data_IF_928304601652
#
_entry.id   IF_928304601652
#
_cell.length_a   1.000
_cell.length_b   1.000
_cell.length_c   1.000
_cell.angle_alpha   90.00
_cell.angle_beta   90.00
_cell.angle_gamma   90.00
#
_symmetry.space_group_name_H-M   'P 1'
#
loop_
_entity.id
_entity.type
_entity.pdbx_description
1 polymer ?
#
# COMPACT_ATOMS: atom_id res chain seq x y z
N UNK A 1 -33.92 -31.22 -14.91
CA UNK A 1 -34.13 -30.42 -13.79
C UNK A 1 -32.95 -29.19 -13.87
N UNK A 2 -32.95 -28.37 -15.13
CA UNK A 2 -31.95 -27.47 -14.98
C UNK A 2 -32.14 -26.21 -13.76
N UNK A 3 -30.68 -26.45 -13.39
CA UNK A 3 -31.02 -25.56 -12.35
C UNK A 3 -31.29 -24.10 -12.82
N UNK A 4 -31.78 -23.12 -11.64
CA UNK A 4 -32.56 -21.91 -11.83
C UNK A 4 -31.60 -20.98 -12.52
N UNK A 5 -32.18 -19.40 -13.26
CA UNK A 5 -31.18 -18.98 -13.90
C UNK A 5 -30.17 -18.02 -12.21
N UNK A 6 -31.30 -17.82 -11.94
CA UNK A 6 -30.80 -17.18 -10.06
C UNK A 6 -29.57 -18.18 -9.30
N UNK A 7 -29.44 -19.63 -9.81
CA UNK A 7 -28.32 -20.24 -8.93
C UNK A 7 -27.27 -20.04 -9.11
N UNK A 8 -27.56 -20.58 -11.18
CA UNK A 8 -26.21 -20.03 -11.94
C UNK A 8 -25.58 -18.78 -11.62
N UNK A 9 -26.02 -17.35 -10.99
CA UNK A 9 -25.71 -16.24 -10.99
C UNK A 9 -25.31 -16.51 -9.87
N UNK A 10 -25.84 -16.71 -8.93
CA UNK A 10 -24.99 -16.93 -7.27
C UNK A 10 -23.58 -17.86 -7.27
N UNK A 11 -23.57 -18.94 -7.68
CA UNK A 11 -22.67 -19.42 -8.18
C UNK A 11 -21.12 -19.23 -8.93
N UNK A 12 -21.98 -18.15 -10.07
CA UNK A 12 -20.97 -17.60 -10.55
C UNK A 12 -19.88 -16.47 -9.95
N UNK A 13 -20.99 -15.85 -9.06
CA UNK A 13 -20.53 -14.39 -8.08
C UNK A 13 -19.47 -15.26 -6.95
N UNK A 14 -19.84 -16.62 -6.07
CA UNK A 14 -19.16 -16.70 -5.55
C UNK A 14 -17.98 -17.18 -6.25
N UNK A 15 -17.72 -17.69 -7.23
CA UNK A 15 -16.25 -18.12 -7.87
C UNK A 15 -15.23 -17.01 -8.26
N UNK A 16 -16.32 -15.97 -8.59
CA UNK A 16 -15.12 -14.70 -8.96
C UNK A 16 -14.88 -14.16 -7.53
N UNK A 17 -15.40 -14.41 -6.62
CA UNK A 17 -14.44 -13.76 -4.89
C UNK A 17 -13.43 -14.96 -4.87
N UNK A 18 -13.87 -16.14 -4.90
CA UNK A 18 -12.94 -16.95 -4.55
C UNK A 18 -11.92 -16.99 -5.48
N UNK A 19 -12.12 -16.65 -6.62
CA UNK A 19 -10.97 -16.87 -7.58
C UNK A 19 -9.86 -15.43 -7.49
N UNK A 20 -10.38 -14.36 -6.72
CA UNK A 20 -10.00 -13.04 -6.43
C UNK A 20 -9.19 -13.06 -5.30
N UNK A 21 -9.72 -13.85 -4.42
CA UNK A 21 -9.01 -14.27 -2.64
C UNK A 21 -7.83 -15.50 -3.24
N UNK A 22 -8.08 -16.15 -3.76
CA UNK A 22 -7.04 -17.45 -4.68
C UNK A 22 -6.10 -16.80 -5.27
N UNK A 23 -6.10 -15.45 -6.44
CA UNK A 23 -5.24 -14.64 -6.67
C UNK A 23 -4.45 -14.11 -5.82
N UNK A 24 -5.28 -12.99 -4.92
CA UNK A 24 -4.77 -12.07 -3.79
C UNK A 24 -3.41 -13.10 -3.04
N UNK A 25 -3.95 -14.43 -2.70
CA UNK A 25 -3.09 -15.29 -1.76
C UNK A 25 -1.93 -15.84 -2.63
N UNK A 26 -2.25 -15.95 -3.89
CA UNK A 26 -1.14 -16.39 -4.76
C UNK A 26 -0.30 -15.38 -5.24
N UNK A 27 -0.63 -14.32 -5.30
CA UNK A 27 -0.05 -12.86 -5.24
C UNK A 27 1.11 -12.48 -3.99
N UNK A 28 0.57 -12.46 -2.79
CA UNK A 28 1.34 -12.52 -1.45
C UNK A 28 1.58 -13.53 -1.29
N UNK A 29 1.55 -14.73 -1.38
CA UNK A 29 2.49 -16.21 -1.49
C UNK A 29 3.94 -15.96 -2.24
N UNK A 30 3.60 -15.70 -3.30
CA UNK A 30 4.60 -15.66 -4.07
C UNK A 30 5.95 -14.00 -3.52
N UNK A 31 5.55 -13.60 -2.64
CA UNK A 31 5.80 -12.44 -2.61
C UNK A 31 6.40 -12.72 -0.28
N UNK A 32 5.85 -13.54 0.18
CA UNK A 32 6.04 -14.10 1.46
C UNK A 32 7.22 -15.28 0.90
N UNK A 33 7.90 -16.30 -0.13
CA UNK A 33 8.92 -15.98 -0.18
C UNK A 33 10.17 -15.99 -0.70
N UNK A 34 10.09 -14.55 -0.40
CA UNK A 34 11.19 -13.59 -0.26
C UNK A 34 12.20 -13.31 1.19
N UNK A 35 11.87 -14.24 1.92
CA UNK A 35 12.38 -13.68 3.26
C UNK A 35 13.89 -14.11 2.65
N UNK A 36 14.36 -12.22 3.09
CA UNK A 36 15.91 -12.03 2.86
C UNK A 36 16.52 -12.31 4.01
N UNK A 37 17.25 -13.18 4.22
CA UNK A 37 18.22 -13.55 5.25
C UNK A 37 19.11 -12.31 5.60
N UNK A 38 18.94 -11.99 6.94
CA UNK A 38 19.39 -10.84 7.46
C UNK A 38 21.03 -10.90 7.46
N UNK A 39 21.48 -12.00 7.32
CA UNK A 39 23.25 -12.00 7.29
C UNK A 39 23.12 -13.27 5.87
N UNK A 40 24.37 -12.85 4.84
CA UNK A 40 24.93 -13.82 3.74
C UNK A 40 25.43 -15.61 4.30
N UNK A 41 25.14 -16.14 3.89
CA UNK A 41 26.30 -17.24 4.25
C UNK A 41 27.49 -16.94 4.63
N UNK A 42 28.60 -16.09 3.80
CA UNK A 42 29.61 -15.81 3.98
C UNK A 42 29.93 -15.34 5.12
N UNK A 43 28.58 -14.27 5.71
CA UNK A 43 28.90 -13.51 7.03
C UNK A 43 28.86 -14.85 8.27
N UNK A 44 28.06 -15.41 8.22
CA UNK A 44 28.15 -16.58 9.16
C UNK A 44 29.17 -17.05 9.02
N UNK A 45 29.65 -17.56 7.84
CA UNK A 45 30.85 -18.56 7.81
C UNK A 45 32.12 -17.62 8.14
N UNK A 46 31.90 -16.51 8.36
CA UNK A 46 33.08 -15.71 8.94
C UNK A 46 33.30 -15.26 9.87
N UNK A 47 31.85 -14.98 10.62
CA UNK A 47 31.59 -14.74 12.16
C UNK A 47 32.29 -15.41 12.89
N UNK A 48 32.65 -16.34 13.24
CA UNK A 48 33.73 -17.18 14.54
C UNK A 48 34.96 -16.57 14.30
N UNK A 49 35.67 -16.74 13.24
CA UNK A 49 37.14 -16.17 12.42
C UNK A 49 37.65 -14.95 13.31
N UNK A 50 36.91 -13.91 13.90
CA UNK A 50 37.50 -12.94 14.77
C UNK A 50 37.57 -13.46 16.44
N UNK A 51 36.53 -14.43 16.56
CA UNK A 51 36.60 -14.99 17.78
C UNK A 51 37.50 -16.04 18.03
N UNK A 52 37.94 -16.87 17.16
CA UNK A 52 39.36 -17.96 16.66
C UNK A 52 40.57 -17.00 16.73
N UNK A 53 40.33 -16.15 16.03
CA UNK A 53 42.01 -14.93 16.05
C UNK A 53 42.09 -14.63 17.25
N UNK A 54 41.10 -13.99 18.12
CA UNK A 54 41.56 -13.76 19.59
C UNK A 54 42.02 -15.21 20.32
N UNK A 55 41.04 -15.99 20.31
CA UNK A 55 41.85 -16.98 21.01
C UNK A 55 42.90 -17.43 20.58
N UNK A 56 43.54 -17.90 19.48
CA UNK A 56 44.55 -17.88 19.52
C UNK A 56 45.81 -16.84 19.83
N UNK A 57 45.48 -15.91 19.44
CA UNK A 57 46.41 -14.93 19.92
C UNK A 57 46.61 -14.81 21.60
N UNK A 58 45.60 -14.76 22.50
CA UNK A 58 45.18 -14.95 23.81
C UNK A 58 46.24 -16.66 24.20
N UNK A 59 46.13 -17.38 23.59
CA UNK A 59 46.93 -18.67 23.97
C UNK A 59 48.47 -18.62 23.46
N UNK A 60 48.51 -17.58 22.87
CA UNK A 60 50.22 -17.79 22.28
C UNK A 60 50.53 -16.72 23.56
N UNK A 61 49.60 -15.58 23.62
CA UNK A 61 50.19 -14.60 25.07
C UNK A 61 50.91 -15.50 26.40
N UNK A 62 49.63 -16.49 26.57
CA UNK A 62 49.64 -17.60 27.41
C UNK A 62 51.15 -18.23 27.51
N UNK A 63 50.92 -19.01 26.41
CA UNK A 63 52.18 -19.61 25.78
C UNK A 63 53.75 -19.07 26.49
N UNK A 64 53.77 -17.63 25.86
CA UNK A 64 55.16 -16.94 26.16
C UNK A 64 55.53 -16.79 27.77
N UNK A 65 54.29 -16.74 28.43
CA UNK A 65 54.06 -16.21 30.07
C UNK A 65 54.25 -17.67 30.49
N UNK A 66 53.70 -18.67 29.83
CA UNK A 66 54.37 -19.86 30.75
C UNK A 66 55.73 -20.38 30.01
N UNK A 67 56.88 -20.11 29.00
CA UNK A 67 57.80 -20.04 29.10
C UNK A 67 58.90 -19.18 29.65
N UNK A 68 58.21 -17.99 30.20
CA UNK A 68 59.38 -17.13 30.50
C UNK A 68 59.12 -17.60 32.49
N UNK A 69 57.95 -18.34 33.09
CA UNK A 69 58.05 -18.77 34.55
C UNK A 69 58.58 -20.11 34.26
N UNK A 70 58.51 -20.96 33.16
CA UNK A 70 59.75 -21.83 32.91
C UNK A 70 61.21 -21.93 33.10
N UNK A 71 61.27 -20.44 32.75
CA UNK A 71 62.56 -19.80 32.29
C UNK A 71 63.42 -20.64 30.88
N UNK A 72 62.49 -21.12 30.39
CA UNK A 72 62.56 -21.35 28.83
C UNK A 72 63.47 -20.14 28.07
N UNK A 73 62.62 -18.97 28.51
CA UNK A 73 63.15 -17.69 27.89
C UNK A 73 63.56 -16.82 28.73
N UNK A 74 64.82 -15.86 28.94
CA UNK A 74 64.42 -14.35 29.39
C UNK A 74 63.79 -13.54 29.47
N UNK A 75 63.85 -12.28 30.54
CA UNK A 75 63.23 -11.31 30.37
C UNK A 75 63.73 -10.44 29.08
N UNK A 76 64.46 -10.54 28.87
CA UNK A 76 65.02 -9.19 27.84
C UNK A 76 64.03 -10.18 26.07
N UNK A 77 63.85 -11.54 26.10
CA UNK A 77 63.83 -12.32 24.83
C UNK A 77 62.41 -11.87 24.96
N UNK A 78 61.47 -12.16 25.94
CA UNK A 78 60.15 -12.17 26.19
C UNK A 78 59.76 -10.52 25.78
N UNK A 79 60.82 -9.74 26.03
CA UNK A 79 60.06 -7.99 25.58
C UNK A 79 59.94 -8.12 24.55
N UNK A 80 61.01 -8.43 23.52
CA UNK A 80 61.60 -8.45 22.02
C UNK A 80 59.80 -9.72 21.77
N UNK A 81 60.04 -10.41 21.84
CA UNK A 81 58.69 -11.38 22.00
C UNK A 81 57.21 -10.59 21.78
N UNK A 82 56.83 -10.13 22.94
CA UNK A 82 55.65 -9.42 23.04
C UNK A 82 55.37 -8.01 22.39
N UNK A 83 56.30 -7.41 22.32
CA UNK A 83 56.71 -6.34 21.13
C UNK A 83 56.33 -6.86 19.90
N UNK A 84 56.62 -8.00 19.28
CA UNK A 84 56.42 -8.25 18.36
C UNK A 84 54.86 -8.92 17.83
N UNK A 85 54.28 -9.82 19.05
CA UNK A 85 53.00 -10.20 19.62
C UNK A 85 51.96 -8.92 18.97
N UNK A 86 52.39 -8.05 19.71
CA UNK A 86 51.64 -6.83 20.39
C UNK A 86 51.27 -6.12 18.64
N UNK A 87 52.29 -5.71 18.16
CA UNK A 87 52.31 -5.05 16.77
C UNK A 87 51.50 -6.06 15.93
N UNK A 88 51.73 -7.50 15.49
CA UNK A 88 50.89 -8.04 15.37
C UNK A 88 49.48 -8.44 15.21
N UNK A 89 48.92 -7.92 16.57
CA UNK A 89 47.85 -8.69 16.92
C UNK A 89 46.77 -7.15 16.54
N UNK A 90 47.35 -5.86 16.13
CA UNK A 90 45.98 -4.84 15.66
C UNK A 90 45.60 -5.07 14.24
N UNK A 91 46.71 -5.20 13.43
CA UNK A 91 47.02 -5.06 12.37
C UNK A 91 46.07 -6.60 11.63
N UNK A 92 46.02 -8.13 12.30
CA UNK A 92 45.54 -9.56 12.14
C UNK A 92 43.84 -9.22 12.32
N UNK A 93 43.18 -8.27 13.42
CA UNK A 93 42.09 -8.26 13.55
C UNK A 93 41.87 -7.21 13.14
N UNK A 94 42.36 -6.30 12.42
CA UNK A 94 41.80 -5.27 11.80
C UNK A 94 41.22 -5.69 10.09
N UNK A 95 42.06 -6.88 9.54
CA UNK A 95 42.19 -7.25 8.88
C UNK A 95 40.99 -7.95 8.74
N UNK A 96 40.99 -8.98 9.91
CA UNK A 96 39.49 -10.10 9.82
C UNK A 96 37.77 -8.75 9.65
N UNK A 97 37.86 -7.60 10.62
CA UNK A 97 37.17 -6.92 10.90
C UNK A 97 36.75 -6.11 9.14
N UNK A 98 37.75 -5.76 8.56
CA UNK A 98 37.35 -5.02 7.58
C UNK A 98 36.90 -6.07 6.81
N UNK A 99 37.46 -7.47 6.41
CA UNK A 99 36.32 -8.16 5.35
C UNK A 99 35.02 -8.28 6.12
N UNK A 100 35.14 -8.37 7.17
CA UNK A 100 33.60 -8.74 7.78
C UNK A 100 32.68 -7.30 7.33
N UNK A 101 33.43 -6.46 7.23
CA UNK A 101 32.58 -4.82 7.00
C UNK A 101 32.01 -5.14 5.55
N UNK A 102 33.21 -5.23 4.64
CA UNK A 102 33.18 -5.25 3.47
C UNK A 102 32.05 -6.10 3.03
N UNK A 103 31.98 -7.38 3.64
CA UNK A 103 30.99 -8.70 2.98
C UNK A 103 29.34 -8.13 4.11
N UNK A 104 29.21 -7.62 5.11
CA UNK A 104 27.88 -6.22 5.14
C UNK A 104 27.58 -5.32 4.75
N UNK A 105 28.73 -4.77 3.55
CA UNK A 105 28.66 -3.34 2.76
C UNK A 105 28.21 -4.39 1.46
N UNK A 106 28.23 -5.16 0.36
CA UNK A 106 27.91 -6.44 0.10
C UNK A 106 26.71 -6.64 0.25
N UNK A 107 25.79 -7.14 0.91
CA UNK A 107 24.86 -8.23 1.22
C UNK A 107 23.57 -6.87 1.92
N UNK A 108 24.69 -5.41 2.71
CA UNK A 108 23.54 -4.48 2.62
C UNK A 108 23.23 -3.83 1.57
N UNK A 109 23.02 -4.06 0.08
CA UNK A 109 22.76 -3.77 -1.46
C UNK A 109 21.24 -4.83 -1.45
N UNK A 110 21.47 -5.77 -0.77
CA UNK A 110 20.62 -6.69 -0.91
C UNK A 110 19.73 -6.69 0.41
N UNK A 111 19.98 -5.90 1.71
CA UNK A 111 19.59 -5.97 2.74
C UNK A 111 18.85 -4.66 3.36
N UNK A 112 17.90 -5.19 4.26
CA UNK A 112 16.71 -4.30 4.10
C UNK A 112 17.49 -2.57 5.03
N UNK A 113 19.00 -2.89 5.46
CA UNK A 113 19.34 -1.02 5.94
C UNK A 113 19.93 -0.34 5.19
N UNK A 114 19.61 -0.94 3.65
CA UNK A 114 19.98 -0.02 2.58
C UNK A 114 19.11 0.58 2.36
N UNK A 115 19.18 2.45 2.28
CA UNK A 115 18.01 3.52 2.14
C UNK A 115 17.68 3.16 0.50
N UNK A 116 18.44 2.73 -0.56
CA UNK A 116 18.41 2.08 -1.72
C UNK A 116 17.21 1.12 -1.91
N UNK A 117 17.16 0.16 -1.34
CA UNK A 117 16.27 -0.96 -0.81
C UNK A 117 15.09 -0.60 -0.32
N UNK A 118 15.09 0.64 0.41
CA UNK A 118 13.95 1.14 1.11
C UNK A 118 13.50 2.23 -0.38
N UNK A 119 14.26 3.38 -1.02
CA UNK A 119 13.56 4.34 -2.19
C UNK A 119 12.84 3.44 -2.91
N UNK A 120 13.76 2.39 -3.37
CA UNK A 120 13.09 1.24 -4.62
C UNK A 120 12.31 0.28 -4.20
N UNK A 121 11.67 -0.39 -3.54
CA UNK A 121 10.71 -0.77 -2.96
C UNK A 121 9.45 -0.19 -2.46
N UNK A 122 9.81 0.49 -1.62
CA UNK A 122 8.64 1.38 -0.88
C UNK A 122 8.13 2.66 -2.43
N UNK A 123 9.50 2.80 -3.17
CA UNK A 123 8.71 3.61 -3.66
C UNK A 123 8.21 3.18 -5.27
N UNK A 124 8.07 2.03 -5.11
CA UNK A 124 7.55 1.11 -6.21
C UNK A 124 6.15 1.01 -5.25
N UNK A 125 5.64 0.68 -4.11
CA UNK A 125 4.51 0.24 -3.47
C UNK A 125 3.61 2.17 -3.68
N UNK A 126 4.63 3.16 -3.22
CA UNK A 126 3.78 4.04 -2.99
C UNK A 126 3.29 4.28 -4.56
N UNK A 127 4.26 3.86 -5.83
CA UNK A 127 3.60 4.47 -6.92
C UNK A 127 2.64 3.58 -7.33
N UNK A 128 2.64 2.32 -7.37
CA UNK A 128 1.38 1.25 -7.36
C UNK A 128 0.29 2.06 -6.41
N UNK A 129 0.17 2.06 -5.78
CA UNK A 129 -0.87 2.79 -4.78
C UNK A 129 -1.32 4.13 -5.10
N UNK A 130 -0.34 4.96 -5.61
CA UNK A 130 -1.19 6.37 -6.29
C UNK A 130 -1.84 6.19 -7.59
N UNK A 131 -0.65 5.12 -8.37
CA UNK A 131 -1.98 4.62 -9.27
C UNK A 131 -2.93 4.19 -9.24
N UNK A 132 -3.28 3.13 -8.65
CA UNK A 132 -4.38 2.32 -8.07
C UNK A 132 -5.72 3.73 -7.76
N UNK A 133 -5.52 4.74 -6.87
CA UNK A 133 -6.25 5.84 -6.37
C UNK A 133 -6.28 6.38 -7.29
N UNK A 134 -5.61 6.72 -8.77
CA UNK A 134 -5.73 7.62 -9.22
C UNK A 134 -6.68 6.68 -10.58
N UNK A 135 -6.24 5.60 -11.00
CA UNK A 135 -7.41 4.49 -11.84
C UNK A 135 -8.46 4.31 -11.30
N UNK A 136 -8.45 4.43 -10.19
CA UNK A 136 -10.29 4.28 -9.32
C UNK A 136 -10.79 6.03 -9.44
N UNK A 137 -9.78 7.08 -9.20
CA UNK A 137 -10.85 8.17 -9.67
C UNK A 137 -11.12 8.36 -10.78
N UNK A 138 -10.07 7.98 -12.05
CA UNK A 138 -10.69 8.20 -13.56
C UNK A 138 -11.82 6.81 -13.77
N UNK A 139 -11.32 5.82 -13.34
CA UNK A 139 -12.92 4.68 -13.26
C UNK A 139 -14.39 5.58 -12.74
N UNK A 140 -14.46 6.44 -11.81
CA UNK A 140 -15.22 6.80 -11.34
C UNK A 140 -15.63 7.87 -12.40
N UNK A 141 -14.94 8.77 -13.00
CA UNK A 141 -15.28 9.83 -13.55
C UNK A 141 -15.60 9.48 -14.78
N UNK A 142 -15.61 8.48 -15.37
CA UNK A 142 -15.66 8.25 -16.59
C UNK A 142 -16.65 7.50 -16.88
N UNK A 143 -18.03 6.81 -15.44
CA UNK A 143 -18.46 6.05 -15.23
C UNK A 143 -18.01 4.73 -15.45
N UNK A 144 -17.21 4.18 -15.59
CA UNK A 144 -16.69 2.80 -15.93
C UNK A 144 -17.44 1.90 -15.38
N UNK A 145 -17.45 0.63 -15.51
CA UNK A 145 -17.84 -0.68 -14.89
C UNK A 145 -17.20 -0.92 -13.64
N UNK A 146 -18.12 -1.71 -12.74
CA UNK A 146 -17.63 -2.08 -11.10
C UNK A 146 -16.06 -3.01 -11.57
N UNK A 147 -16.25 -3.82 -12.55
CA UNK A 147 -15.20 -4.18 -12.71
C UNK A 147 -14.02 -3.90 -12.51
N UNK A 148 -13.72 -2.40 -13.17
CA UNK A 148 -12.45 -1.82 -12.96
C UNK A 148 -12.48 -1.07 -11.77
N UNK A 149 -13.64 -0.34 -10.74
CA UNK A 149 -13.43 -0.09 -9.50
C UNK A 149 -12.80 -1.33 -8.87
N UNK A 150 -13.43 -2.43 -8.94
CA UNK A 150 -12.67 -3.59 -8.25
C UNK A 150 -10.97 -4.11 -8.21
N UNK A 151 -10.95 -3.83 -9.45
CA UNK A 151 -9.44 -4.01 -9.75
C UNK A 151 -8.20 -2.68 -9.10
N UNK A 152 -9.30 -1.33 -8.84
CA UNK A 152 -8.46 0.00 -8.77
C UNK A 152 -8.43 -0.36 -6.72
N UNK A 153 -9.61 -0.95 -6.68
CA UNK A 153 -9.64 -1.05 -5.04
C UNK A 153 -8.75 -2.39 -4.64
N UNK A 154 -8.52 -3.10 -5.61
CA UNK A 154 -7.95 -4.86 -5.15
C UNK A 154 -6.26 -4.40 -4.93
N UNK A 155 -6.41 -3.19 -5.97
CA UNK A 155 -4.24 -2.56 -6.36
C UNK A 155 -4.46 -1.52 -4.90
N UNK A 156 -5.20 -0.83 -4.13
CA UNK A 156 -5.29 -0.33 -2.96
C UNK A 156 -4.87 -0.97 -1.62
N UNK A 157 -5.64 -2.48 -1.75
CA UNK A 157 -5.52 -2.99 -0.97
C UNK A 157 -4.52 -3.73 -1.05
N UNK A 158 -3.47 -4.35 -1.72
CA UNK A 158 -2.63 -5.12 -2.49
C UNK A 158 -1.31 -3.96 -1.84
N UNK A 159 -1.56 -2.74 -2.00
CA UNK A 159 -0.70 -1.72 -2.13
C UNK A 159 0.05 -1.44 -0.35
N UNK A 160 -1.64 -0.99 0.18
CA UNK A 160 -1.92 -0.79 1.89
C UNK A 160 -0.90 -2.43 2.79
N UNK A 161 -1.30 -3.53 2.50
CA UNK A 161 -0.72 -4.74 2.74
C UNK A 161 0.91 -4.60 2.64
N UNK A 162 1.34 -4.45 1.47
CA UNK A 162 3.01 -3.76 1.35
C UNK A 162 3.38 -2.61 1.68
N UNK A 163 2.91 -1.77 2.64
CA UNK A 163 3.06 -0.55 3.36
C UNK A 163 2.98 -1.43 4.54
N UNK A 164 2.04 -1.61 5.34
CA UNK A 164 2.05 -2.81 6.57
C UNK A 164 3.31 -3.64 6.91
N UNK A 165 3.01 -4.21 5.83
CA UNK A 165 4.18 -5.57 5.81
C UNK A 165 6.03 -4.95 5.79
N UNK A 166 6.04 -4.07 5.13
CA UNK A 166 7.76 -3.04 5.03
C UNK A 166 8.11 -2.47 6.35
N UNK A 167 6.77 -1.85 6.69
CA UNK A 167 6.85 -1.09 7.86
C UNK A 167 6.83 -1.73 9.37
N UNK A 168 6.45 -2.93 9.45
CA UNK A 168 6.48 -4.06 10.77
C UNK A 168 7.11 -5.33 10.58
N UNK A 169 7.20 -5.95 9.62
CA UNK A 169 7.83 -7.14 9.56
C UNK A 169 9.58 -6.55 9.65
N UNK A 170 9.80 -5.50 9.75
CA UNK A 170 11.26 -5.06 9.55
C UNK A 170 11.69 -4.84 11.03
N UNK A 171 11.26 -4.63 12.05
CA UNK A 171 11.28 -4.50 13.46
C UNK A 171 11.61 -6.31 13.85
N UNK A 172 12.76 -6.73 14.13
CA UNK A 172 13.30 -7.41 15.22
C UNK A 172 12.34 -7.76 16.64
N UNK A 173 11.84 -6.66 17.10
CA UNK A 173 11.29 -6.12 18.28
C UNK A 173 9.79 -6.83 18.41
N UNK A 174 9.09 -7.26 17.16
CA UNK A 174 7.84 -7.77 17.14
C UNK A 174 8.05 -9.59 17.07
N UNK A 175 6.87 -9.72 18.38
CA UNK A 175 6.64 -11.08 18.38
C UNK A 175 5.68 -11.39 17.30
N UNK A 176 6.04 -12.37 17.07
CA UNK A 176 4.54 -13.16 16.15
C UNK A 176 3.39 -12.82 16.10
N UNK A 177 2.84 -12.52 17.56
CA UNK A 177 1.43 -11.74 17.62
C UNK A 177 1.14 -10.38 17.76
N UNK A 178 2.22 -9.39 17.99
CA UNK A 178 2.61 -8.10 18.29
C UNK A 178 2.51 -7.48 16.56
N UNK A 179 2.73 -8.56 15.55
CA UNK A 179 3.11 -8.26 14.01
C UNK A 179 1.40 -8.87 13.92
N UNK A 180 0.63 -9.61 13.50
CA UNK A 180 -0.67 -9.94 13.58
C UNK A 180 -1.36 -8.78 14.22
N UNK A 181 -1.28 -8.38 15.06
CA UNK A 181 -1.90 -7.44 15.66
C UNK A 181 -1.70 -6.24 14.83
N UNK A 182 -1.03 -5.52 14.97
CA UNK A 182 0.00 -4.33 13.56
C UNK A 182 -0.85 -4.69 12.11
N UNK A 183 -0.83 -6.03 11.45
CA UNK A 183 -1.58 -6.13 10.73
C UNK A 183 -3.15 -5.69 10.72
N UNK A 184 -3.72 -6.31 11.50
CA UNK A 184 -5.10 -6.32 12.25
C UNK A 184 -4.97 -4.28 12.03
N UNK A 185 -4.23 -3.78 13.22
CA UNK A 185 -4.44 -2.66 13.33
C UNK A 185 -4.64 -1.51 11.82
N UNK A 186 -3.44 -1.70 11.36
CA UNK A 186 -2.97 -1.63 9.60
C UNK A 186 -4.52 -1.71 8.37
N UNK A 187 -4.51 -2.77 8.97
CA UNK A 187 -6.13 -3.48 7.96
C UNK A 187 -7.22 -2.74 8.32
N UNK A 188 -8.16 -2.06 9.26
CA UNK A 188 -9.00 -1.31 9.94
C UNK A 188 -8.98 -0.09 9.33
N UNK A 189 -7.44 0.58 9.59
CA UNK A 189 -6.91 2.08 8.98
C UNK A 189 -7.49 2.21 7.94
N UNK A 190 -6.67 1.02 7.03
CA UNK A 190 -7.28 1.26 5.46
C UNK A 190 -8.39 1.12 5.06
N UNK A 191 -9.40 0.17 5.76
CA UNK A 191 -10.99 0.00 5.64
C UNK A 191 -11.47 1.17 5.52
N UNK A 192 -11.23 1.88 6.90
CA UNK A 192 -11.67 3.07 6.74
C UNK A 192 -11.34 4.42 5.58
N UNK A 193 -10.24 4.49 5.29
CA UNK A 193 -9.56 5.25 4.37
C UNK A 193 -10.45 4.78 3.24
N UNK A 194 -10.27 3.37 2.55
CA UNK A 194 -11.53 3.09 1.09
C UNK A 194 -12.77 3.25 1.55
N UNK A 195 -13.34 3.49 2.68
CA UNK A 195 -14.63 3.93 2.74
C UNK A 195 -14.61 5.20 2.79
N UNK A 196 -13.80 6.12 3.14
CA UNK A 196 -14.13 7.53 2.53
C UNK A 196 -13.65 8.15 1.16
N UNK A 197 -12.80 6.87 0.58
CA UNK A 197 -12.12 7.67 -0.66
C UNK A 197 -13.40 7.58 -1.69
N UNK A 198 -13.98 6.18 -1.45
CA UNK A 198 -14.99 5.69 -1.78
C UNK A 198 -16.36 6.64 -1.77
N UNK A 199 -16.73 6.82 -0.45
CA UNK A 199 -17.54 8.10 -0.27
C UNK A 199 -17.33 9.33 -0.69
N UNK A 200 -16.28 9.65 -0.94
CA UNK A 200 -15.91 11.19 -1.64
C UNK A 200 -16.25 10.90 -3.15
N UNK A 201 -15.65 10.25 -4.01
CA UNK A 201 -15.86 9.81 -5.00
C UNK A 201 -17.35 9.77 -5.48
N UNK A 202 -18.06 9.14 -5.07
CA UNK A 202 -19.77 8.47 -5.22
C UNK A 202 -20.22 9.84 -4.75
N UNK A 203 -20.14 10.77 -3.55
CA UNK A 203 -20.73 11.59 -3.61
C UNK A 203 -20.50 12.83 -4.58
N UNK A 204 -19.57 12.82 -5.21
CA UNK A 204 -19.18 13.78 -5.96
C UNK A 204 -20.08 13.62 -7.62
N UNK A 205 -20.53 12.41 -7.85
CA UNK A 205 -20.91 11.94 -8.67
C UNK A 205 -22.84 12.26 -8.77
N UNK A 206 -23.04 11.96 -7.85
CA UNK A 206 -24.29 12.19 -7.11
C UNK A 206 -25.04 13.83 -7.14
N UNK A 207 -23.66 14.22 -6.76
CA UNK A 207 -24.40 15.81 -7.09
C UNK A 207 -24.33 16.42 -8.39
N UNK A 208 -23.68 15.66 -9.37
CA UNK A 208 -23.12 15.78 -10.84
C UNK A 208 -24.24 15.58 -11.60
N UNK A 209 -24.82 14.38 -11.26
CA UNK A 209 -25.96 13.98 -12.00
C UNK A 209 -27.02 14.08 -11.37
N UNK A 210 -27.60 14.63 -10.56
CA UNK A 210 -28.60 15.56 -9.95
C UNK A 210 -28.54 16.60 -10.89
N UNK A 211 -27.43 17.96 -10.66
CA UNK A 211 -27.34 18.90 -11.44
C UNK A 211 -27.85 18.85 -13.34
N UNK A 212 -27.06 17.66 -13.67
CA UNK A 212 -27.22 17.46 -14.99
C UNK A 212 -28.77 16.85 -15.14
N UNK A 213 -29.48 16.65 -14.59
CA UNK A 213 -30.84 15.95 -14.79
C UNK A 213 -32.44 17.28 -14.49
N UNK A 214 -31.31 18.18 -13.30
CA UNK A 214 -32.09 19.54 -13.08
C UNK A 214 -31.95 20.14 -14.63
N UNK A 215 -30.85 20.32 -14.96
CA UNK A 215 -30.91 21.07 -16.74
C UNK A 215 -31.29 20.31 -17.82
N UNK A 216 -31.51 18.98 -17.58
CA UNK A 216 -32.76 18.63 -18.82
C UNK A 216 -33.84 19.06 -18.20
N UNK A 217 -34.24 18.80 -17.10
CA UNK A 217 -35.53 19.34 -16.89
C UNK A 217 -36.14 19.89 -17.17
N UNK A 218 -35.12 21.89 -17.08
CA UNK A 218 -35.75 22.64 -17.30
C UNK A 218 -35.54 22.80 -18.83
N UNK A 219 -35.10 22.02 -19.97
CA UNK A 219 -35.17 22.70 -21.01
C UNK A 219 -36.46 21.65 -21.77
N UNK A 220 -36.25 20.32 -21.44
CA UNK A 220 -37.37 19.19 -21.73
C UNK A 220 -38.95 19.58 -21.32
N UNK A 221 -38.96 20.42 -20.11
CA UNK A 221 -40.19 20.17 -19.29
C UNK A 221 -40.76 21.42 -18.81
N UNK A 222 -39.42 22.23 -18.58
CA UNK A 222 -40.12 23.72 -18.21
C UNK A 222 -40.08 24.45 -19.16
N UNK A 223 -39.27 24.77 -19.69
CA UNK A 223 -38.88 25.74 -21.34
C UNK A 223 -40.09 25.10 -22.02
N UNK A 224 -40.14 23.74 -22.34
CA UNK A 224 -41.27 23.55 -23.11
C UNK A 224 -42.71 23.52 -23.00
N UNK A 225 -43.20 23.36 -21.78
CA UNK A 225 -44.59 24.09 -21.22
C UNK A 225 -44.39 25.23 -21.44
N UNK A 226 -43.39 26.01 -20.84
CA UNK A 226 -43.45 27.75 -21.41
C UNK A 226 -43.84 28.46 -22.60
N UNK A 227 -43.50 27.83 -23.34
CA UNK A 227 -42.43 28.01 -24.67
C UNK A 227 -44.28 28.27 -25.79
N UNK A 228 -45.08 26.82 -25.26
CA UNK A 228 -46.21 26.12 -26.12
C UNK A 228 -47.25 27.21 -25.21
N UNK A 229 -47.28 27.77 -24.01
CA UNK A 229 -47.58 28.74 -23.74
C UNK A 229 -47.80 30.09 -23.83
N UNK A 230 -46.78 30.38 -23.91
CA UNK A 230 -46.68 31.71 -24.77
C UNK A 230 -46.95 31.87 -25.81
N UNK A 231 -47.02 31.07 -26.77
CA UNK A 231 -47.19 30.94 -27.81
C UNK A 231 -48.68 30.82 -28.26
N UNK A 232 -49.19 29.85 -27.23
CA UNK A 232 -51.00 30.02 -27.54
C UNK A 232 -51.61 31.12 -26.86
N UNK A 233 -51.02 31.56 -25.97
CA UNK A 233 -51.41 33.03 -25.36
C UNK A 233 -51.32 34.61 -26.44
N UNK A 234 -49.79 34.10 -27.19
CA UNK A 234 -50.14 34.95 -28.27
C UNK A 234 -51.14 34.97 -29.32
N UNK A 235 -51.57 33.63 -29.73
CA UNK A 235 -52.46 33.14 -30.50
C UNK A 235 -53.69 33.12 -30.38
N UNK A 236 -54.19 32.98 -29.01
CA UNK A 236 -55.62 32.77 -28.93
C UNK A 236 -55.81 34.47 -27.87
N UNK A 237 -54.87 35.05 -27.34
CA UNK A 237 -55.18 36.12 -26.29
C UNK A 237 -55.42 35.73 -24.74
N UNK A 238 -56.14 34.50 -24.25
CA UNK A 238 -55.87 33.67 -23.30
C UNK A 238 -55.16 33.03 -23.26
N UNK A 239 -55.50 32.52 -21.62
CA UNK A 239 -54.74 31.53 -21.01
C UNK A 239 -54.51 30.10 -21.59
N UNK A 240 -54.37 29.09 -21.50
CA UNK A 240 -53.99 27.56 -22.40
C UNK A 240 -55.38 27.29 -20.64
N UNK A 241 -56.53 26.61 -21.31
CA UNK A 241 -57.52 26.14 -20.10
C UNK A 241 -56.16 24.80 -19.68
N UNK A 242 -56.17 24.48 -18.91
CA UNK A 242 -55.64 23.48 -18.13
C UNK A 242 -55.34 22.02 -18.45
N UNK A 243 -57.07 21.94 -19.35
CA UNK A 243 -57.60 20.19 -19.50
C UNK A 243 -56.32 19.84 -20.67
N UNK A 244 -55.23 20.97 -21.54
CA UNK A 244 -54.44 19.78 -22.62
C UNK A 244 -53.30 19.34 -21.99
N UNK A 245 -53.32 18.49 -20.69
CA UNK A 245 -52.08 18.40 -20.19
C UNK A 245 -50.61 18.80 -19.92
N UNK A 246 -51.06 20.06 -20.20
CA UNK A 246 -49.93 21.23 -20.26
C UNK A 246 -50.37 21.98 -18.23
N UNK A 247 -49.57 21.58 -17.41
CA UNK A 247 -49.46 21.79 -16.03
C UNK A 247 -49.93 23.96 -15.81
N UNK A 248 -50.31 23.81 -15.00
CA UNK A 248 -50.80 25.56 -15.15
C UNK A 248 -48.99 26.23 -14.85
N UNK A 249 -49.25 27.66 -15.15
CA UNK A 249 -47.79 28.53 -15.41
C UNK A 249 -47.57 28.68 -13.55
N UNK A 250 -48.14 28.97 -12.83
CA UNK A 250 -47.99 28.57 -11.45
C UNK A 250 -47.40 27.16 -10.95
N UNK A 251 -48.11 26.46 -11.23
CA UNK A 251 -47.28 25.02 -11.17
C UNK A 251 -46.13 24.34 -11.69
N UNK A 252 -46.12 25.16 -12.85
CA UNK A 252 -44.53 24.81 -13.30
C UNK A 252 -43.06 25.49 -12.92
N UNK A 253 -43.89 26.95 -11.94
CA UNK A 253 -43.29 27.65 -11.20
C UNK A 253 -42.37 26.99 -9.99
N UNK A 254 -44.01 26.44 -8.99
CA UNK A 254 -43.57 25.89 -7.93
C UNK A 254 -43.01 24.43 -8.08
N UNK A 255 -42.71 23.91 -9.03
CA UNK A 255 -41.99 22.65 -9.74
C UNK A 255 -40.79 22.79 -9.48
N UNK A 256 -40.77 24.48 -10.37
CA UNK A 256 -38.91 24.43 -10.44
C UNK A 256 -38.70 24.74 -9.18
N UNK A 257 -39.21 25.79 -8.57
CA UNK A 257 -38.92 26.08 -7.41
C UNK A 257 -38.37 24.72 -5.96
N UNK A 258 -39.50 23.44 -6.20
CA UNK A 258 -39.50 22.83 -5.43
C UNK A 258 -37.94 21.98 -5.83
N UNK A 259 -37.33 21.41 -7.07
CA UNK A 259 -36.86 20.72 -7.89
C UNK A 259 -35.56 21.48 -7.37
N UNK A 260 -35.38 23.40 -7.26
CA UNK A 260 -34.35 24.37 -7.36
C UNK A 260 -34.03 24.00 -5.76
N UNK A 261 -34.67 23.89 -4.49
CA UNK A 261 -34.53 23.55 -3.22
C UNK A 261 -34.07 22.65 -3.10
N UNK A 262 -34.28 21.25 -3.81
CA UNK A 262 -33.84 19.97 -3.39
C UNK A 262 -32.68 19.88 -4.30
N UNK A 263 -32.45 20.48 -5.12
CA UNK A 263 -30.93 20.26 -5.26
C UNK A 263 -29.98 21.57 -4.64
N UNK A 264 -30.40 22.58 -3.76
CA UNK A 264 -29.39 23.37 -3.52
C UNK A 264 -29.43 22.60 -1.89
N UNK A 265 -30.16 21.95 -1.31
CA UNK A 265 -30.22 21.51 0.18
C UNK A 265 -29.63 20.24 -0.24
N UNK A 266 -29.02 19.59 -1.09
CA UNK A 266 -28.22 18.37 -1.11
C UNK A 266 -26.75 18.28 -1.45
N UNK A 267 -26.88 19.74 -1.69
CA UNK A 267 -25.01 19.90 -2.49
C UNK A 267 -24.42 20.70 -0.96
#
# INVERSE_FOLDING_TARGET
>A
MEPSTQEKTIGTKIFAIIKGVIAFLVVTLSLFHIFLEPKSKAQLDYAPKYKEEVRRLDSLQLHYITQLENKEINADQYVLIAKQHLASYEPSLKKISSVRRSLAQEHSFRGRSSLHFWLFVFGLVIALFFFSCKSLKDDFSRGSTFKFHFVSLTGILVSGFWFIHLIFLTQKDFTQNNYIAAILFGALLFSVFVYFLVKYYTYKDDIIYKQLWFIEKVKTTYFYNMSIKAKYAEKHKTSIPSSHNVKNVDETIDDFQKDLNELITDV
#
